data_IF_956762137947
#
_entry.id   IF_956762137947
#
_cell.length_a   1.000
_cell.length_b   1.000
_cell.length_c   1.000
_cell.angle_alpha   90.00
_cell.angle_beta   90.00
_cell.angle_gamma   90.00
#
_symmetry.space_group_name_H-M   'P 1'
#
loop_
_entity.id
_entity.type
_entity.pdbx_description
1 polymer ?
#
# COMPACT_ATOMS: atom_id res chain seq x y z
N UNK A 1 -7.65 -1.34 -13.77
CA UNK A 1 -6.43 -0.60 -13.15
C UNK A 1 -6.97 0.00 -11.65
N UNK A 2 -6.34 0.11 -10.46
CA UNK A 2 -7.44 0.70 -9.25
C UNK A 2 -5.73 1.68 -9.35
N UNK A 3 -6.53 2.80 -9.84
CA UNK A 3 -5.57 4.46 -9.81
C UNK A 3 -5.93 5.39 -11.04
N UNK A 4 -5.67 6.22 -10.55
CA UNK A 4 -5.71 7.74 -11.73
C UNK A 4 -4.14 7.66 -12.36
N UNK A 5 -3.46 8.10 -13.24
CA UNK A 5 -2.88 8.68 -13.96
C UNK A 5 -1.05 8.83 -13.17
N UNK A 6 -1.02 9.87 -11.62
CA UNK A 6 -0.25 9.60 -10.69
C UNK A 6 0.06 8.71 -10.02
N UNK A 7 -1.04 7.48 -9.80
CA UNK A 7 -0.20 6.36 -9.13
C UNK A 7 0.15 5.58 -9.62
N UNK A 8 -0.52 5.34 -10.98
CA UNK A 8 0.64 4.86 -12.25
C UNK A 8 1.88 5.05 -12.59
N UNK A 9 2.20 6.25 -12.43
CA UNK A 9 3.69 6.32 -12.66
C UNK A 9 4.28 6.45 -11.26
N UNK A 10 3.55 6.50 -10.02
CA UNK A 10 4.57 5.79 -8.75
C UNK A 10 4.79 4.04 -8.91
N UNK A 11 3.80 3.87 -9.38
CA UNK A 11 4.10 2.40 -9.54
C UNK A 11 5.15 1.90 -10.40
N UNK A 12 5.17 3.00 -11.83
CA UNK A 12 6.27 2.69 -12.43
C UNK A 12 7.55 2.90 -12.05
N UNK A 13 7.60 4.40 -11.29
CA UNK A 13 9.02 4.40 -10.31
C UNK A 13 9.53 3.66 -9.23
N UNK A 14 8.63 2.80 -8.64
CA UNK A 14 8.40 1.58 -7.50
C UNK A 14 8.77 0.64 -8.53
N UNK A 15 8.55 0.12 -9.80
CA UNK A 15 9.26 -1.12 -10.46
C UNK A 15 10.91 -0.61 -11.30
N UNK A 16 10.98 0.71 -11.20
CA UNK A 16 12.17 0.71 -11.62
C UNK A 16 13.63 1.28 -10.61
N UNK A 17 12.78 0.66 -9.69
CA UNK A 17 13.75 0.88 -8.26
C UNK A 17 14.42 2.34 -8.01
N UNK A 18 13.34 3.12 -8.20
CA UNK A 18 13.37 4.57 -7.90
C UNK A 18 12.64 4.54 -6.23
N UNK A 19 12.96 4.08 -5.47
CA UNK A 19 11.98 4.02 -4.18
C UNK A 19 11.75 5.44 -3.27
N UNK A 20 12.96 5.99 -3.62
CA UNK A 20 12.37 7.69 -3.29
C UNK A 20 11.55 8.71 -4.21
N UNK A 21 11.49 8.27 -5.37
CA UNK A 21 10.53 8.79 -6.31
C UNK A 21 9.50 7.97 -6.17
N UNK A 22 9.40 6.98 -6.32
CA UNK A 22 7.85 5.92 -5.89
C UNK A 22 7.01 7.12 -4.55
N UNK A 23 7.86 7.12 -3.22
CA UNK A 23 7.51 7.32 -2.31
C UNK A 23 7.32 8.78 -2.25
N UNK A 24 7.63 9.62 -2.79
CA UNK A 24 7.11 10.92 -3.22
C UNK A 24 5.92 11.31 -3.93
N UNK A 25 5.80 10.77 -4.98
CA UNK A 25 4.74 10.11 -5.83
C UNK A 25 3.63 9.90 -4.98
N UNK A 26 3.70 9.03 -4.09
CA UNK A 26 2.48 8.40 -3.01
C UNK A 26 2.33 9.48 -2.00
N UNK A 27 3.31 10.45 -1.59
CA UNK A 27 2.73 10.69 -0.58
C UNK A 27 2.11 12.14 -1.23
N UNK A 28 2.41 12.58 -2.44
CA UNK A 28 1.85 13.48 -3.11
C UNK A 28 0.76 13.31 -3.79
N UNK A 29 -0.08 12.07 -3.79
CA UNK A 29 -1.29 11.74 -4.35
C UNK A 29 -2.43 11.91 -3.05
N UNK A 30 -1.55 11.76 -1.71
CA UNK A 30 -2.19 11.71 -0.52
C UNK A 30 -2.45 13.36 -0.04
N UNK A 31 -1.39 14.36 -0.54
CA UNK A 31 -1.33 15.61 -0.40
C UNK A 31 -2.58 16.33 -1.03
N UNK A 32 -2.68 15.66 -2.24
CA UNK A 32 -3.83 16.43 -2.97
C UNK A 32 -5.13 15.51 -3.01
N UNK A 33 -5.83 16.82 -3.26
CA UNK A 33 -7.66 15.87 -3.67
C UNK A 33 -7.14 14.73 -4.67
N UNK A 34 -7.72 13.56 -4.03
CA UNK A 34 -7.92 11.91 -4.53
C UNK A 34 -9.48 11.80 -4.34
N UNK A 35 -9.42 11.14 -5.62
CA UNK A 35 -10.83 9.98 -4.96
C UNK A 35 -10.19 8.48 -4.34
N UNK A 36 -11.35 8.04 -3.54
CA UNK A 36 -10.68 6.81 -2.59
C UNK A 36 -9.77 5.54 -3.03
N UNK A 37 -9.95 5.39 -4.58
CA UNK A 37 -9.38 4.29 -5.23
C UNK A 37 -7.75 4.96 -5.20
N UNK A 38 -7.76 5.85 -5.51
CA UNK A 38 -6.23 6.53 -5.76
C UNK A 38 -5.59 6.66 -4.52
N UNK A 39 -6.57 7.11 -3.09
CA UNK A 39 -5.80 7.22 -1.85
C UNK A 39 -5.18 5.82 -1.32
N UNK A 40 -6.43 4.84 -2.38
CA UNK A 40 -6.04 3.41 -1.46
C UNK A 40 -4.65 3.10 -2.23
N UNK A 41 -4.55 2.93 -3.50
CA UNK A 41 -3.18 2.79 -4.11
C UNK A 41 -2.27 3.76 -3.53
N UNK A 42 -1.90 4.73 -3.58
CA UNK A 42 -1.05 5.61 -2.82
C UNK A 42 -0.43 5.20 -1.24
N UNK A 43 -1.32 4.68 -0.71
CA UNK A 43 -0.90 3.60 0.58
C UNK A 43 -0.51 2.44 0.35
N UNK A 44 -0.95 1.34 -0.75
CA UNK A 44 -0.14 0.30 -1.16
C UNK A 44 1.30 0.52 -1.94
N UNK A 45 1.52 2.05 -2.40
CA UNK A 45 2.76 2.32 -3.37
C UNK A 45 3.55 2.53 -1.71
N UNK A 46 3.28 3.35 -0.81
CA UNK A 46 4.16 3.66 0.22
C UNK A 46 4.33 2.10 1.27
N UNK A 47 3.17 1.59 1.34
CA UNK A 47 3.48 0.30 1.83
C UNK A 47 4.89 -0.45 1.18
N UNK A 48 4.82 -0.53 0.00
CA UNK A 48 5.35 -1.28 -0.89
C UNK A 48 7.34 -0.95 -0.88
N UNK A 49 7.11 0.60 -1.00
CA UNK A 49 8.43 1.67 -0.68
C UNK A 49 9.08 1.24 0.82
N UNK A 50 7.98 0.97 1.84
CA UNK A 50 8.85 0.83 3.46
C UNK A 50 8.97 -0.59 3.26
N UNK A 51 8.20 -1.54 2.43
CA UNK A 51 8.94 -3.17 2.95
C UNK A 51 10.42 -2.90 2.23
N UNK A 52 10.32 -2.45 0.91
CA UNK A 52 11.87 -1.96 0.01
C UNK A 52 12.77 -1.67 1.04
N UNK A 53 12.69 -0.62 2.15
CA UNK A 53 13.72 0.02 3.28
C UNK A 53 13.60 -0.74 4.47
N UNK A 54 12.84 -1.75 4.81
CA UNK A 54 12.93 -2.73 5.87
C UNK A 54 12.43 -2.16 6.98
N UNK A 55 11.18 -1.21 6.66
CA UNK A 55 10.30 -0.22 7.73
C UNK A 55 9.19 -1.01 7.47
N UNK A 56 9.24 -1.95 8.38
CA UNK A 56 7.96 -3.10 8.97
C UNK A 56 6.72 -2.15 9.49
N UNK A 57 7.13 -0.78 10.39
CA UNK A 57 6.42 -0.46 10.65
C UNK A 57 5.44 0.58 10.13
N UNK A 58 5.84 1.37 9.48
CA UNK A 58 5.49 2.16 8.32
C UNK A 58 4.87 1.58 6.62
N UNK A 59 5.29 0.18 6.60
CA UNK A 59 4.22 -0.89 6.08
C UNK A 59 2.83 -1.39 6.33
N UNK A 60 3.04 -1.47 7.81
CA UNK A 60 1.79 -2.06 8.62
C UNK A 60 0.76 -0.64 8.30
N UNK A 61 0.79 0.08 8.79
CA UNK A 61 0.47 1.58 9.34
C UNK A 61 -0.21 1.79 7.63
N UNK A 62 0.68 2.26 6.87
CA UNK A 62 -0.04 2.27 5.14
C UNK A 62 -1.05 1.20 4.62
N UNK A 63 -0.52 0.02 4.70
CA UNK A 63 -1.66 -1.30 4.07
C UNK A 63 -3.02 -1.01 5.45
N UNK A 64 -2.77 -0.96 6.26
CA UNK A 64 -4.08 -0.79 7.49
C UNK A 64 -4.58 0.22 7.04
N UNK A 65 -4.31 1.29 6.60
CA UNK A 65 -4.54 2.79 5.80
C UNK A 65 -5.56 2.65 4.85
N UNK A 66 -4.83 1.11 3.67
CA UNK A 66 -5.37 1.17 2.11
C UNK A 66 -6.04 0.79 2.82
N UNK A 67 -6.79 -0.55 3.53
CA UNK A 67 -7.56 -1.10 3.75
C UNK A 67 -9.02 -0.50 4.59
N UNK A 68 -8.35 0.15 5.28
CA UNK A 68 -9.37 1.55 5.79
C UNK A 68 -10.38 2.48 5.01
N UNK A 69 -10.06 2.54 3.46
CA UNK A 69 -10.37 3.33 2.65
C UNK A 69 -11.07 2.25 1.54
N UNK A 70 -10.70 1.63 1.24
CA UNK A 70 -11.04 0.27 0.20
C UNK A 70 -11.07 -1.19 0.99
N UNK A 71 -12.58 -1.00 1.77
CA UNK A 71 -12.52 -2.04 3.20
C UNK A 71 -13.18 -3.38 2.09
N UNK A 72 -13.76 -3.49 1.10
CA UNK A 72 -13.93 -4.39 -0.06
C UNK A 72 -12.91 -4.91 -1.17
N UNK A 73 -11.32 -4.25 -0.98
CA UNK A 73 -10.51 -4.81 -1.95
C UNK A 73 -10.06 -5.46 -1.56
N UNK A 74 -9.33 -6.64 -1.78
CA UNK A 74 -9.06 -7.77 -2.14
C UNK A 74 -7.36 -7.31 -2.21
N UNK A 75 -6.83 -6.37 -2.84
CA UNK A 75 -5.61 -5.96 -3.05
C UNK A 75 -5.06 -5.40 -1.20
N UNK A 76 -5.86 -4.63 -0.88
CA UNK A 76 -5.68 -4.34 0.79
C UNK A 76 -5.56 -5.02 1.83
N UNK A 77 -6.18 -6.06 1.60
CA UNK A 77 -5.78 -6.80 2.76
C UNK A 77 -4.82 -7.69 2.06
N UNK A 78 -4.33 -8.60 0.92
CA UNK A 78 -3.14 -9.11 0.72
C UNK A 78 -2.17 -8.34 1.32
N UNK A 79 -1.69 -7.18 0.95
CA UNK A 79 -1.12 -5.78 1.31
C UNK A 79 -0.85 -6.00 3.05
N UNK A 80 -2.07 -5.75 3.35
CA UNK A 80 -2.04 -5.72 5.18
C UNK A 80 -1.45 -6.96 5.87
N UNK A 81 -1.99 -8.56 5.05
CA UNK A 81 -1.41 -9.62 5.29
C UNK A 81 -0.12 -9.94 5.34
N UNK A 82 0.85 -9.67 4.10
CA UNK A 82 2.09 -9.47 4.04
C UNK A 82 2.66 -8.51 4.84
N UNK A 83 2.08 -7.31 4.88
CA UNK A 83 3.20 -6.70 5.83
C UNK A 83 2.99 -6.63 7.51
N UNK A 84 1.86 -7.49 8.26
CA UNK A 84 1.36 -7.68 9.46
C UNK A 84 2.65 -9.31 9.59
N UNK A 85 2.32 -10.02 8.30
CA UNK A 85 3.43 -11.34 8.47
C UNK A 85 4.80 -11.10 8.83
N UNK A 86 5.24 -10.01 8.22
CA UNK A 86 6.39 -9.52 7.92
C UNK A 86 7.35 -9.26 9.38
N UNK A 87 5.83 -8.18 10.21
CA UNK A 87 5.77 -7.88 11.70
C UNK A 87 5.77 -8.90 12.53
N UNK A 88 5.87 -10.37 12.02
CA UNK A 88 5.96 -11.29 12.80
C UNK A 88 4.30 -11.51 13.58
N UNK A 89 3.36 -10.92 13.41
CA UNK A 89 1.66 -11.38 13.06
C UNK A 89 0.85 -12.14 12.77
N UNK A 90 1.23 -13.55 12.69
CA UNK A 90 1.05 -14.56 11.89
C UNK A 90 -0.58 -14.44 11.89
N UNK A 91 -0.96 -14.77 12.76
CA UNK A 91 -2.74 -14.29 13.32
C UNK A 91 -3.30 -13.33 12.22
N UNK A 92 -2.97 -12.11 12.69
CA UNK A 92 -3.29 -11.30 11.67
C UNK A 92 -3.44 -11.23 10.20
N UNK A 93 -2.05 -11.90 9.78
CA UNK A 93 -1.90 -12.23 8.37
C UNK A 93 -3.04 -13.08 8.20
N UNK A 94 -3.52 -14.09 8.58
CA UNK A 94 -4.37 -14.97 8.14
C UNK A 94 -5.75 -14.33 8.07
N UNK A 95 -5.81 -13.49 9.19
CA UNK A 95 -7.28 -12.96 9.03
C UNK A 95 -7.08 -12.03 8.36
N UNK A 96 -6.22 -11.41 7.64
CA UNK A 96 -6.40 -10.25 6.20
C UNK A 96 -6.25 -11.23 5.44
N UNK A 97 -5.63 -12.32 5.01
CA UNK A 97 -5.73 -13.11 3.64
C UNK A 97 -7.38 -13.91 3.54
N UNK A 98 -7.43 -14.31 4.51
CA UNK A 98 -9.32 -14.51 4.00
C UNK A 98 -9.87 -13.79 3.99
N UNK A 99 -9.72 -12.37 4.33
CA UNK A 99 -10.61 -11.00 3.16
C UNK A 99 -10.44 -10.47 1.66
N UNK A 100 -9.16 -11.25 1.88
CA UNK A 100 -8.55 -11.04 -0.03
C UNK A 100 -9.19 -12.14 -0.83
N UNK A 101 -9.71 -13.11 -0.14
CA UNK A 101 -10.36 -14.50 -1.57
C UNK A 101 -11.97 -13.97 -1.61
#
# INVERSE_FOLDING_TARGET
MIGGPRVEGAWQLLAAGDIAGARRAGEACLAAPSEPGEIASAHLILAACSRKEGDSGAMVAHATAATAVAPGNALTHYALAESVDAAGDKPRAIAALTRAL
#
